data_IF_521445052566
#
_entry.id   IF_521445052566
#
_cell.length_a   1.000
_cell.length_b   1.000
_cell.length_c   1.000
_cell.angle_alpha   90.00
_cell.angle_beta   90.00
_cell.angle_gamma   90.00
#
_symmetry.space_group_name_H-M   'P 1'
#
loop_
_entity.id
_entity.type
_entity.pdbx_description
1 polymer ?
#
# COMPACT_ATOMS: atom_id res chain seq x y z
N UNK A 1 -25.86 -18.40 -3.78
CA UNK A 1 -24.69 -18.35 -4.31
C UNK A 1 -24.36 -17.04 -3.91
N UNK A 2 -25.31 -16.00 -3.68
CA UNK A 2 -25.04 -14.40 -3.06
C UNK A 2 -24.04 -14.11 -2.36
N UNK A 3 -24.13 -14.73 -1.34
CA UNK A 3 -23.91 -14.71 0.71
C UNK A 3 -22.41 -14.57 0.69
N UNK A 4 -21.67 -16.31 -0.06
CA UNK A 4 -20.56 -16.26 -0.12
C UNK A 4 -19.36 -15.45 -0.37
N UNK A 5 -19.69 -14.46 -1.40
CA UNK A 5 -18.58 -13.70 -2.38
C UNK A 5 -18.21 -12.32 -1.03
N UNK A 6 -19.21 -12.37 -0.13
CA UNK A 6 -19.58 -10.83 0.65
C UNK A 6 -18.72 -11.34 1.89
N UNK A 7 -19.05 -12.51 2.41
CA UNK A 7 -18.38 -13.46 3.32
C UNK A 7 -16.67 -13.60 3.03
N UNK A 8 -16.29 -14.42 1.95
CA UNK A 8 -15.12 -14.36 1.93
C UNK A 8 -14.18 -12.88 1.40
N UNK A 9 -15.07 -11.75 1.37
CA UNK A 9 -14.76 -10.26 0.98
C UNK A 9 -14.10 -9.44 2.46
N UNK A 10 -15.01 -9.81 3.52
CA UNK A 10 -14.84 -9.96 5.03
C UNK A 10 -13.75 -10.25 5.65
N UNK A 11 -13.96 -12.11 5.34
CA UNK A 11 -12.41 -12.48 5.62
C UNK A 11 -11.13 -12.21 5.04
N UNK A 12 -11.50 -11.72 3.73
CA UNK A 12 -9.79 -11.23 3.16
C UNK A 12 -9.20 -9.91 3.96
N UNK A 13 -10.52 -8.45 3.91
CA UNK A 13 -10.04 -7.61 4.72
C UNK A 13 -9.70 -7.60 5.98
N UNK A 14 -10.07 -8.46 7.11
CA UNK A 14 -9.27 -9.23 7.88
C UNK A 14 -8.23 -9.08 8.45
N UNK A 15 -8.18 -10.49 7.41
CA UNK A 15 -6.51 -10.70 7.23
C UNK A 15 -5.63 -9.63 6.77
N UNK A 16 -5.72 -9.00 5.94
CA UNK A 16 -5.08 -7.95 5.34
C UNK A 16 -4.72 -6.59 6.92
N UNK A 17 -5.80 -6.44 7.42
CA UNK A 17 -5.47 -5.78 8.94
C UNK A 17 -4.67 -6.15 10.00
N UNK A 18 -5.09 -7.97 10.10
CA UNK A 18 -3.90 -8.68 10.73
C UNK A 18 -2.74 -8.99 10.22
N UNK A 19 -2.21 -8.71 9.20
CA UNK A 19 -1.00 -9.08 8.59
C UNK A 19 -0.34 -7.09 8.20
N UNK A 20 -1.44 -5.77 7.96
CA UNK A 20 -0.19 -4.73 8.36
C UNK A 20 -0.41 -4.38 10.35
N UNK A 21 -0.88 -5.24 10.85
CA UNK A 21 -0.39 -4.69 12.30
C UNK A 21 0.33 -5.93 12.68
N UNK A 22 0.57 -6.87 12.12
CA UNK A 22 1.69 -7.96 13.09
C UNK A 22 2.95 -7.25 12.05
N UNK A 23 3.53 -6.87 10.92
CA UNK A 23 4.34 -6.81 9.91
C UNK A 23 4.57 -5.38 9.49
N UNK A 24 4.16 -4.33 10.11
CA UNK A 24 3.70 -3.00 10.03
C UNK A 24 2.84 -2.87 8.86
N UNK A 25 2.26 -1.10 8.35
CA UNK A 25 1.61 -0.51 7.40
C UNK A 25 2.22 -0.55 6.34
N UNK A 26 1.74 -1.36 5.20
CA UNK A 26 2.10 -1.71 3.99
C UNK A 26 2.71 -2.98 3.50
N UNK A 27 2.40 -3.96 4.67
CA UNK A 27 2.76 -5.18 4.38
C UNK A 27 2.20 -5.43 3.35
N UNK A 28 0.93 -5.48 3.21
CA UNK A 28 -0.05 -5.93 2.22
C UNK A 28 -0.47 -4.94 1.72
N UNK A 29 -0.69 -5.08 0.03
CA UNK A 29 -1.38 -3.66 -0.67
C UNK A 29 -2.05 -4.14 -1.70
N UNK A 30 -3.24 -3.94 -1.97
CA UNK A 30 -3.65 -3.73 -3.52
C UNK A 30 -2.59 -3.79 -4.52
N UNK A 31 -2.47 -3.93 -5.61
CA UNK A 31 -1.43 -3.56 -7.07
C UNK A 31 -2.94 -2.46 -7.47
N UNK A 32 -2.16 -0.88 -7.75
CA UNK A 32 -2.89 0.08 -8.33
C UNK A 32 -3.94 0.96 -6.82
N UNK A 33 -3.89 0.45 -5.89
CA UNK A 33 -4.45 1.06 -4.54
C UNK A 33 -3.51 2.20 -4.58
N UNK A 34 -4.29 3.75 -5.01
CA UNK A 34 -3.23 4.56 -4.23
C UNK A 34 -3.31 5.29 -3.02
N UNK A 35 -2.68 4.23 -1.98
CA UNK A 35 -2.92 4.91 -0.49
C UNK A 35 -1.69 6.11 -0.59
N UNK A 36 -1.62 7.25 -0.04
CA UNK A 36 -0.98 8.27 0.08
C UNK A 36 -0.35 7.90 1.44
N UNK A 37 0.63 7.19 1.31
CA UNK A 37 2.24 6.80 2.64
C UNK A 37 2.25 8.27 2.98
N UNK A 38 1.80 8.72 3.72
CA UNK A 38 2.94 9.78 4.98
C UNK A 38 4.06 9.55 5.25
N UNK A 39 5.29 8.95 4.08
CA UNK A 39 6.52 9.04 4.02
C UNK A 39 7.06 10.40 3.24
N UNK A 40 8.37 11.01 4.19
CA UNK A 40 9.33 11.97 3.65
C UNK A 40 9.94 10.89 2.47
N UNK A 41 9.98 11.91 1.00
CA UNK A 41 10.49 11.33 0.03
C UNK A 41 11.58 12.31 -0.25
N UNK A 42 12.44 11.83 -1.43
CA UNK A 42 13.56 12.45 -1.85
C UNK A 42 13.58 12.37 -3.25
N UNK A 43 13.44 13.48 -4.23
CA UNK A 43 13.13 13.88 -5.83
C UNK A 43 13.85 12.88 -6.35
N UNK A 44 14.11 12.28 -6.94
CA UNK A 44 15.00 11.45 -8.13
C UNK A 44 15.35 12.87 -9.20
N UNK A 45 14.62 13.73 -9.63
CA UNK A 45 14.72 14.51 -10.34
C UNK A 45 14.47 14.18 -11.86
N UNK A 46 13.88 13.04 -12.04
CA UNK A 46 12.90 12.55 -12.97
C UNK A 46 11.17 12.63 -12.84
N UNK A 47 10.52 13.92 -13.19
CA UNK A 47 8.97 13.68 -13.15
C UNK A 47 8.51 12.23 -13.24
N UNK A 48 8.56 11.78 -14.26
CA UNK A 48 8.05 10.15 -14.30
C UNK A 48 8.30 9.23 -13.53
N UNK A 49 9.71 9.75 -13.02
CA UNK A 49 9.89 8.30 -11.52
C UNK A 49 9.58 8.41 -10.78
N UNK A 50 9.22 9.67 -10.34
CA UNK A 50 8.24 10.47 -9.04
C UNK A 50 7.12 10.40 -8.62
N UNK A 51 6.33 10.52 -10.37
CA UNK A 51 5.47 9.99 -10.33
C UNK A 51 4.92 8.31 -10.04
N UNK A 52 6.07 7.27 -10.94
CA UNK A 52 5.44 6.53 -10.93
C UNK A 52 6.01 5.43 -9.45
N UNK A 53 6.99 6.60 -8.79
CA UNK A 53 6.56 5.49 -7.32
C UNK A 53 5.64 6.32 -6.29
N UNK A 54 4.67 7.49 -6.66
CA UNK A 54 3.66 7.45 -5.83
C UNK A 54 3.58 8.12 -4.89
N UNK A 55 5.14 8.31 -4.12
CA UNK A 55 5.18 9.02 -3.33
C UNK A 55 6.34 10.31 -3.35
N UNK A 56 6.23 10.74 -4.83
CA UNK A 56 6.95 12.12 -5.47
C UNK A 56 8.40 11.73 -5.41
N UNK A 57 9.14 10.27 -5.13
CA UNK A 57 10.72 9.99 -4.92
C UNK A 57 10.84 9.00 -4.05
N UNK A 58 12.35 9.00 -3.60
CA UNK A 58 12.95 7.69 -3.01
C UNK A 58 12.43 7.69 -1.60
N UNK A 59 12.02 7.05 -0.67
CA UNK A 59 12.11 7.20 0.73
C UNK A 59 12.53 7.11 1.65
N UNK A 60 12.49 8.29 2.55
CA UNK A 60 13.74 8.01 3.58
C UNK A 60 13.56 7.23 4.45
N UNK A 61 15.10 7.37 5.07
CA UNK A 61 15.05 6.29 6.10
C UNK A 61 15.10 4.56 6.08
N UNK A 62 14.89 3.91 4.41
CA UNK A 62 14.60 3.09 4.00
C UNK A 62 15.68 2.90 3.01
N UNK A 63 16.29 1.44 2.23
CA UNK A 63 17.21 1.53 1.79
C UNK A 63 16.41 0.50 0.67
#
# INVERSE_FOLDING_TARGET
MADETGERKKAVELAMSQIDRQFGKGSIMFLGDNRKMDIASIPTGSISLDSALGIGGVPRGRV
#
